data_IF_404128681855
#
_entry.id   IF_404128681855
#
_cell.length_a   1.000
_cell.length_b   1.000
_cell.length_c   1.000
_cell.angle_alpha   90.00
_cell.angle_beta   90.00
_cell.angle_gamma   90.00
#
_symmetry.space_group_name_H-M   'P 1'
#
loop_
_entity.id
_entity.type
_entity.pdbx_description
1 polymer ?
#
# COMPACT_ATOMS: atom_id res chain seq x y z
N UNK A 1 -8.34 -2.42 -2.14
CA UNK A 1 -9.35 -1.57 -1.59
C UNK A 1 -10.95 -2.22 -1.55
N UNK A 2 -11.58 -1.90 -2.58
CA UNK A 2 -13.19 -2.62 -2.25
C UNK A 2 -13.55 -4.26 -1.81
N UNK A 3 -12.25 -4.67 -2.16
CA UNK A 3 -12.44 -6.29 -1.29
C UNK A 3 -11.89 -6.04 -0.45
N UNK A 4 -11.41 -5.24 0.40
CA UNK A 4 -10.62 -5.12 1.78
C UNK A 4 -11.49 -5.32 2.83
N UNK A 5 -11.12 -6.04 3.63
CA UNK A 5 -11.91 -6.39 5.15
C UNK A 5 -12.00 -5.09 5.97
N UNK A 6 -10.67 -4.31 5.17
CA UNK A 6 -11.28 -2.96 6.72
C UNK A 6 -11.24 -1.60 5.89
N UNK A 7 -11.62 -1.85 4.91
CA UNK A 7 -11.85 -0.47 4.09
C UNK A 7 -13.05 -0.69 3.06
N UNK A 8 -14.52 -0.57 4.05
CA UNK A 8 -15.70 0.04 2.81
C UNK A 8 -16.12 0.80 2.77
N UNK A 9 -16.65 0.57 1.36
CA UNK A 9 -17.33 2.44 0.68
C UNK A 9 -18.43 1.98 0.58
N UNK A 10 -19.49 3.20 1.11
CA UNK A 10 -20.69 3.12 1.25
C UNK A 10 -21.10 2.91 -0.41
N UNK A 11 -22.10 1.94 -0.17
CA UNK A 11 -23.23 1.46 -1.54
C UNK A 11 -23.82 2.60 -1.80
N UNK A 12 -23.87 3.42 -2.34
CA UNK A 12 -24.71 4.55 -3.07
C UNK A 12 -25.02 4.09 -4.48
N UNK A 13 -26.30 4.67 -4.38
CA UNK A 13 -27.03 4.06 -5.48
C UNK A 13 -26.14 4.88 -6.64
N UNK A 14 -25.04 5.33 -6.73
CA UNK A 14 -24.46 5.89 -7.84
C UNK A 14 -23.20 5.58 -8.21
N UNK A 15 -22.18 4.47 -7.11
CA UNK A 15 -21.61 3.74 -7.11
C UNK A 15 -21.88 2.13 -7.03
N UNK A 16 -21.28 1.88 -8.35
CA UNK A 16 -21.73 0.27 -8.51
C UNK A 16 -20.30 -0.27 -8.08
N UNK A 17 -19.88 -0.92 -7.28
CA UNK A 17 -18.91 -1.84 -6.75
C UNK A 17 -19.31 -3.00 -7.12
N UNK A 18 -20.10 -3.70 -7.56
CA UNK A 18 -20.09 -5.20 -8.90
C UNK A 18 -20.14 -5.27 -10.14
N UNK A 19 -19.99 -3.67 -10.90
CA UNK A 19 -20.18 -3.41 -12.43
C UNK A 19 -19.11 -1.89 -12.21
N UNK A 20 -17.95 -2.02 -12.70
CA UNK A 20 -17.12 -0.87 -13.10
C UNK A 20 -17.51 0.26 -14.42
N UNK A 21 -18.38 0.95 -14.48
CA UNK A 21 -18.97 1.95 -15.11
C UNK A 21 -17.61 2.99 -15.58
N UNK A 22 -17.72 3.95 -16.13
CA UNK A 22 -16.71 4.92 -16.42
C UNK A 22 -17.06 5.68 -15.46
N UNK A 23 -17.79 6.13 -15.09
CA UNK A 23 -18.29 7.15 -13.56
C UNK A 23 -17.34 6.80 -12.69
N UNK A 24 -17.71 5.20 -11.91
CA UNK A 24 -17.39 4.68 -10.88
C UNK A 24 -15.79 4.84 -10.42
N UNK A 25 -14.73 4.96 -10.96
CA UNK A 25 -13.41 5.19 -10.52
C UNK A 25 -13.37 6.60 -9.87
N UNK A 26 -14.07 7.80 -10.68
CA UNK A 26 -14.38 9.09 -10.22
C UNK A 26 -15.02 9.72 -8.74
N UNK A 27 -16.34 8.66 -8.73
CA UNK A 27 -17.06 8.84 -7.55
C UNK A 27 -15.95 8.04 -6.43
N UNK A 28 -15.43 6.85 -6.43
CA UNK A 28 -14.47 6.34 -5.44
C UNK A 28 -13.57 7.55 -5.07
N UNK A 29 -12.86 7.78 -6.19
CA UNK A 29 -12.11 8.37 -5.93
C UNK A 29 -12.22 9.41 -4.91
N UNK A 30 -13.55 10.65 -5.50
CA UNK A 30 -14.48 11.77 -4.70
C UNK A 30 -14.41 10.95 -2.88
N UNK A 31 -15.31 10.01 -2.83
CA UNK A 31 -15.46 9.44 -1.66
C UNK A 31 -14.19 9.33 -0.69
N UNK A 32 -13.09 8.59 -1.05
CA UNK A 32 -11.75 8.87 -0.47
C UNK A 32 -11.48 9.67 -0.06
N UNK A 33 -11.48 10.85 -1.10
CA UNK A 33 -10.99 12.15 -0.83
C UNK A 33 -11.38 12.99 0.28
N UNK A 34 -13.02 12.38 0.54
CA UNK A 34 -13.75 13.47 1.33
C UNK A 34 -14.14 12.49 2.22
N UNK A 35 -13.30 11.71 2.75
CA UNK A 35 -13.73 10.55 3.71
C UNK A 35 -14.59 9.96 3.93
N UNK A 36 -15.46 9.60 3.03
CA UNK A 36 -16.41 9.15 2.80
C UNK A 36 -16.36 7.66 2.38
N UNK A 37 -15.72 6.90 3.72
CA UNK A 37 -15.87 5.73 3.92
C UNK A 37 -16.02 4.84 5.23
N UNK A 38 -16.31 3.93 5.29
CA UNK A 38 -16.22 2.97 6.56
C UNK A 38 -14.74 2.04 6.80
N UNK A 39 -13.45 2.46 7.99
CA UNK A 39 -12.73 1.66 8.05
C UNK A 39 -11.95 2.44 9.82
N UNK A 40 -11.56 1.40 10.46
CA UNK A 40 -10.07 1.95 10.98
C UNK A 40 -8.86 2.37 11.31
N UNK A 41 -9.03 3.43 9.63
CA UNK A 41 -7.97 4.02 10.00
C UNK A 41 -8.28 5.19 8.73
N UNK A 42 -7.84 6.43 9.25
CA UNK A 42 -7.45 7.43 8.39
C UNK A 42 -6.60 7.19 7.26
N UNK A 43 -7.15 7.38 5.85
CA UNK A 43 -6.07 6.99 4.79
C UNK A 43 -5.75 8.33 4.44
N UNK A 44 -4.56 8.75 4.25
CA UNK A 44 -3.68 9.73 3.52
C UNK A 44 -3.19 9.15 2.59
N UNK A 45 -2.93 10.03 1.67
CA UNK A 45 -2.75 9.94 0.23
C UNK A 45 -1.99 10.39 -0.25
N UNK A 46 -0.73 10.04 -0.24
CA UNK A 46 0.97 11.18 -0.51
C UNK A 46 0.93 10.62 -1.78
N UNK A 47 1.45 11.48 -3.04
CA UNK A 47 1.99 11.44 -4.03
C UNK A 47 3.49 12.03 -4.33
N UNK A 48 4.63 11.42 -3.92
CA UNK A 48 5.35 11.76 -4.15
C UNK A 48 6.32 12.30 -5.10
N UNK A 49 4.87 12.22 -6.50
CA UNK A 49 5.80 12.94 -7.55
C UNK A 49 4.64 14.25 -7.64
N UNK A 50 5.07 15.00 -8.26
CA UNK A 50 4.34 16.64 -8.23
C UNK A 50 3.52 16.54 -9.30
N UNK A 51 3.58 15.54 -9.96
CA UNK A 51 2.73 15.30 -11.21
C UNK A 51 1.70 14.41 -11.49
N UNK A 52 0.28 14.72 -11.80
CA UNK A 52 -0.31 13.08 -12.04
C UNK A 52 -0.08 12.68 -13.20
N UNK A 53 -0.02 11.56 -13.32
CA UNK A 53 0.74 10.78 -14.39
C UNK A 53 1.13 9.44 -13.77
N UNK A 54 0.29 8.70 -14.19
CA UNK A 54 0.29 6.96 -14.21
C UNK A 54 1.67 6.17 -14.98
N UNK A 55 1.95 7.03 -15.05
CA UNK A 55 3.43 6.71 -16.31
C UNK A 55 4.40 7.41 -15.81
N UNK A 56 5.70 6.72 -15.79
CA UNK A 56 7.02 7.52 -14.92
C UNK A 56 7.55 7.61 -16.52
N UNK A 57 6.96 6.92 -17.92
CA UNK A 57 7.85 7.20 -19.16
C UNK A 57 7.33 8.87 -19.70
N UNK A 58 5.65 8.92 -19.09
CA UNK A 58 5.46 10.29 -19.51
C UNK A 58 5.88 11.88 -18.62
N UNK A 59 6.69 11.23 -17.08
CA UNK A 59 6.90 12.72 -16.86
C UNK A 59 8.72 12.53 -17.36
N UNK A 60 9.18 11.34 -18.48
CA UNK A 60 10.67 11.07 -18.77
C UNK A 60 10.66 11.89 -19.85
N UNK A 61 8.83 12.01 -20.69
CA UNK A 61 9.05 12.41 -21.78
C UNK A 61 8.80 13.83 -21.77
N UNK A 62 7.84 14.61 -20.65
CA UNK A 62 7.92 15.89 -19.94
C UNK A 62 8.46 16.79 -20.19
N UNK A 63 9.79 15.81 -19.54
CA UNK A 63 11.48 16.19 -19.08
C UNK A 63 12.16 16.05 -20.00
N UNK A 64 12.14 15.43 -21.27
CA UNK A 64 13.67 15.07 -21.70
C UNK A 64 14.30 15.83 -21.96
N UNK A 65 13.76 17.23 -22.06
CA UNK A 65 15.43 18.35 -22.84
C UNK A 65 15.79 18.78 -20.96
N UNK A 66 15.03 18.15 -20.12
CA UNK A 66 15.36 18.61 -18.73
C UNK A 66 15.87 18.05 -17.70
N UNK A 67 16.94 16.97 -17.47
CA UNK A 67 17.47 16.24 -16.82
C UNK A 67 17.94 16.42 -15.15
N UNK A 68 17.89 17.88 -15.26
CA UNK A 68 18.06 18.68 -14.04
C UNK A 68 16.84 18.38 -13.36
N UNK A 69 15.54 18.77 -13.54
CA UNK A 69 14.63 18.69 -13.26
C UNK A 69 14.19 17.53 -12.53
N UNK A 70 14.98 16.51 -12.77
CA UNK A 70 14.92 14.74 -12.30
C UNK A 70 15.40 14.77 -10.89
N UNK A 71 16.37 15.56 -10.58
CA UNK A 71 16.64 15.88 -8.73
C UNK A 71 15.46 16.25 -8.06
N UNK A 72 15.01 17.28 -8.38
CA UNK A 72 14.11 18.25 -7.85
C UNK A 72 12.77 17.32 -7.12
N UNK A 73 12.64 16.30 -8.17
CA UNK A 73 11.39 15.62 -8.11
C UNK A 73 11.26 14.12 -7.03
N UNK A 74 12.70 14.54 -6.38
CA UNK A 74 12.72 13.09 -5.19
C UNK A 74 13.24 13.81 -3.86
N UNK A 75 13.40 15.28 -3.66
CA UNK A 75 14.01 16.28 -2.68
C UNK A 75 12.91 16.70 -1.93
N UNK A 76 11.76 17.76 -2.34
CA UNK A 76 11.20 17.94 -1.57
C UNK A 76 9.44 17.37 -1.31
N UNK A 77 9.48 16.77 -2.32
CA UNK A 77 8.03 15.46 -1.71
C UNK A 77 8.45 14.80 -0.06
N UNK A 78 10.29 14.29 -0.69
CA UNK A 78 9.89 13.22 1.49
C UNK A 78 10.63 14.36 2.04
N UNK A 79 10.87 15.78 2.40
CA UNK A 79 11.04 16.62 2.83
C UNK A 79 9.45 16.38 3.52
N UNK A 80 8.53 16.67 2.52
CA UNK A 80 6.66 17.20 2.49
C UNK A 80 6.45 15.91 3.63
N UNK A 81 6.53 14.55 3.04
CA UNK A 81 6.49 13.23 4.06
C UNK A 81 7.00 13.32 5.26
N UNK A 82 8.07 13.83 5.37
CA UNK A 82 8.55 13.89 6.47
C UNK A 82 8.12 14.41 7.66
N UNK A 83 7.93 16.17 7.12
CA UNK A 83 6.87 17.02 7.86
C UNK A 83 5.36 16.72 8.28
N UNK A 84 5.11 15.82 7.53
CA UNK A 84 3.32 15.58 7.51
C UNK A 84 3.49 14.42 8.57
N UNK A 85 4.04 13.80 8.43
CA UNK A 85 4.72 12.01 9.73
C UNK A 85 4.87 12.80 10.75
N UNK A 86 5.17 14.19 10.81
CA UNK A 86 5.29 14.97 12.59
C UNK A 86 3.87 16.03 12.55
N UNK A 87 3.41 16.03 11.97
CA UNK A 87 2.30 16.74 12.00
C UNK A 87 1.51 15.76 12.24
N UNK A 88 1.31 15.06 11.39
CA UNK A 88 -0.34 14.06 11.77
C UNK A 88 0.25 12.80 12.72
N UNK A 89 1.53 12.78 13.40
CA UNK A 89 1.91 11.50 14.10
C UNK A 89 1.58 10.07 13.39
N UNK A 90 2.40 10.26 11.90
CA UNK A 90 1.64 9.25 11.68
C UNK A 90 3.38 7.87 11.28
N UNK A 91 2.52 6.76 12.71
CA UNK A 91 3.36 5.62 12.77
C UNK A 91 3.27 4.90 12.13
N UNK A 92 2.40 4.63 10.70
CA UNK A 92 2.70 3.12 9.69
C UNK A 92 2.10 4.37 8.01
N UNK A 93 3.01 3.68 7.34
CA UNK A 93 3.31 4.04 5.89
C UNK A 93 3.09 2.62 4.90
N UNK A 94 1.95 2.64 4.07
CA UNK A 94 1.90 1.42 2.85
C UNK A 94 2.38 1.60 1.52
N UNK A 95 3.06 0.99 0.88
CA UNK A 95 3.78 1.82 -0.25
C UNK A 95 3.64 0.25 -1.33
N UNK A 96 3.45 1.01 -2.37
CA UNK A 96 2.95 -0.13 -3.62
C UNK A 96 3.74 -0.23 -4.58
N UNK A 97 4.97 0.55 -4.67
CA UNK A 97 6.14 -0.45 -5.33
C UNK A 97 7.29 -0.13 -4.33
N UNK A 98 8.11 -0.90 -5.05
CA UNK A 98 9.75 -1.04 -4.19
C UNK A 98 10.64 0.06 -4.56
N UNK A 99 10.40 1.02 -5.69
CA UNK A 99 11.08 2.15 -5.54
C UNK A 99 11.06 3.00 -4.78
N UNK A 100 9.93 3.61 -4.36
CA UNK A 100 9.21 4.40 -3.56
C UNK A 100 9.45 3.64 -1.68
N UNK A 101 9.40 2.49 -1.61
CA UNK A 101 10.41 1.72 -0.14
C UNK A 101 11.75 1.83 -0.24
N UNK A 102 12.07 1.73 -1.35
CA UNK A 102 13.89 1.84 -1.32
C UNK A 102 13.78 3.46 -0.95
N UNK A 103 13.16 4.07 -1.43
CA UNK A 103 13.53 5.84 -0.94
C UNK A 103 13.43 5.99 0.40
N UNK A 104 12.09 5.69 1.05
CA UNK A 104 11.94 6.29 2.49
C UNK A 104 12.84 4.92 3.15
N UNK A 105 12.40 3.77 2.82
CA UNK A 105 13.85 3.06 3.83
C UNK A 105 14.97 3.14 3.61
N UNK A 106 16.16 2.81 2.35
CA UNK A 106 17.19 2.27 2.27
C UNK A 106 17.19 1.25 2.16
N UNK A 107 16.40 0.62 2.24
CA UNK A 107 16.62 -0.85 2.46
C UNK A 107 16.60 -1.29 1.12
N UNK A 108 17.69 -2.30 0.84
CA UNK A 108 18.32 -2.82 -1.03
C UNK A 108 17.38 -3.24 -2.04
N UNK A 109 17.31 -2.28 -3.16
CA UNK A 109 16.64 -2.54 -4.21
C UNK A 109 16.90 -3.67 -4.78
N UNK A 110 16.13 -4.22 -4.04
CA UNK A 110 16.11 -5.91 -5.04
C UNK A 110 14.78 -5.97 -6.37
N UNK A 111 15.42 -6.85 -7.08
CA UNK A 111 14.78 -7.18 -8.15
C UNK A 111 12.86 -7.19 -7.94
N UNK A 112 12.14 -6.09 -8.63
CA UNK A 112 11.02 -6.29 -8.59
C UNK A 112 10.02 -7.31 -9.08
N UNK A 113 10.68 -7.96 -10.07
CA UNK A 113 10.44 -9.20 -10.19
C UNK A 113 9.98 -10.46 -9.20
N UNK A 114 11.17 -10.54 -8.82
CA UNK A 114 11.46 -11.45 -8.03
C UNK A 114 10.40 -11.60 -6.83
N UNK A 115 10.39 -10.12 -6.19
CA UNK A 115 9.52 -10.05 -4.64
C UNK A 115 8.19 -10.46 -5.08
N UNK A 116 7.56 -10.13 -6.36
CA UNK A 116 6.06 -10.23 -6.41
C UNK A 116 5.84 -11.21 -6.43
N UNK A 117 6.60 -12.59 -6.80
CA UNK A 117 6.57 -14.02 -7.07
C UNK A 117 6.75 -14.55 -5.44
N UNK A 118 7.44 -14.06 -4.85
CA UNK A 118 7.85 -14.50 -3.37
C UNK A 118 6.76 -13.71 -2.65
N UNK A 119 5.81 -13.02 -3.03
CA UNK A 119 4.30 -12.60 -2.56
C UNK A 119 3.48 -13.59 -2.61
N UNK A 120 3.21 -14.11 -3.91
CA UNK A 120 2.12 -14.74 -4.14
C UNK A 120 2.35 -15.97 -3.74
N UNK A 121 3.80 -16.37 -3.76
CA UNK A 121 4.03 -18.17 -3.02
C UNK A 121 3.79 -18.25 -0.97
N UNK A 122 3.82 -16.67 -0.51
CA UNK A 122 3.86 -16.10 0.86
C UNK A 122 2.18 -16.46 1.01
N UNK A 123 1.19 -16.03 0.12
CA UNK A 123 -0.20 -15.98 0.13
C UNK A 123 -0.56 -17.50 -0.08
N UNK A 124 -0.14 -18.05 -0.96
CA UNK A 124 -0.63 -19.41 -1.34
C UNK A 124 -0.04 -20.21 0.29
N UNK A 125 0.96 -20.54 0.42
CA UNK A 125 1.22 -20.75 1.77
C UNK A 125 0.64 -20.85 2.96
N UNK A 126 0.39 -19.62 3.21
CA UNK A 126 -0.75 -19.21 4.27
C UNK A 126 -2.02 -19.87 4.40
N UNK A 127 -2.07 -19.38 3.08
CA UNK A 127 -3.74 -20.25 3.07
C UNK A 127 -4.02 -21.97 3.13
N UNK A 128 -2.34 -22.32 2.37
CA UNK A 128 -2.65 -23.81 2.52
C UNK A 128 -2.52 -24.43 4.10
N UNK A 129 -1.86 -23.57 4.99
CA UNK A 129 -1.26 -23.94 6.25
C UNK A 129 -1.66 -22.93 7.29
N UNK A 130 -2.18 -21.89 7.15
CA UNK A 130 -2.38 -20.75 8.00
C UNK A 130 -1.74 -19.98 8.76
N UNK A 131 -0.38 -20.62 8.29
CA UNK A 131 0.78 -20.08 9.22
C UNK A 131 1.20 -18.61 9.05
N UNK A 132 1.06 -17.55 9.97
CA UNK A 132 0.94 -16.32 10.12
C UNK A 132 2.62 -15.69 9.97
N UNK A 133 3.32 -16.66 11.07
CA UNK A 133 4.61 -16.42 11.58
C UNK A 133 5.56 -16.96 10.00
N UNK A 134 5.17 -18.06 9.61
CA UNK A 134 5.64 -17.80 8.35
C UNK A 134 5.52 -17.21 7.05
N UNK A 135 4.28 -17.02 7.18
CA UNK A 135 3.84 -15.96 6.49
C UNK A 135 4.97 -14.13 6.34
N UNK A 136 5.07 -14.15 7.65
CA UNK A 136 5.68 -12.74 7.88
C UNK A 136 7.55 -13.04 7.78
N UNK A 137 7.63 -13.91 7.97
CA UNK A 137 8.76 -14.24 7.96
C UNK A 137 9.45 -14.06 6.74
N UNK A 138 8.60 -15.01 5.50
CA UNK A 138 8.83 -15.33 4.00
C UNK A 138 8.58 -12.96 3.64
N UNK A 139 7.98 -12.63 3.92
CA UNK A 139 7.98 -11.04 3.46
C UNK A 139 8.44 -10.03 4.90
N UNK A 140 9.66 -10.60 5.18
CA UNK A 140 10.39 -9.72 6.02
C UNK A 140 10.82 -8.71 4.91
N UNK A 141 11.45 -8.72 3.99
CA UNK A 141 11.87 -7.83 3.07
C UNK A 141 10.61 -6.57 3.12
N UNK A 142 9.69 -6.91 3.04
CA UNK A 142 8.38 -6.18 2.99
C UNK A 142 8.21 -5.47 4.24
N UNK A 143 9.13 -4.79 5.08
CA UNK A 143 9.00 -3.91 6.56
C UNK A 143 10.25 -3.76 6.79
N UNK A 144 10.27 -2.59 6.83
CA UNK A 144 11.73 -1.92 7.35
C UNK A 144 10.82 -0.31 8.10
N UNK A 145 11.80 0.04 8.48
CA UNK A 145 11.83 1.73 9.59
C UNK A 145 12.20 2.51 8.37
N UNK A 146 11.28 3.75 8.49
CA UNK A 146 11.53 4.82 7.42
C UNK A 146 12.87 5.75 7.90
N UNK A 147 14.04 5.73 6.98
CA UNK A 147 15.04 6.47 6.79
C UNK A 147 15.31 7.54 7.96
N UNK A 148 14.39 8.35 7.78
CA UNK A 148 14.01 9.85 8.48
C UNK A 148 13.38 9.70 9.81
N UNK A 149 12.94 8.71 10.07
CA UNK A 149 11.92 8.44 10.94
C UNK A 149 12.06 6.70 12.09
N UNK A 150 12.57 6.32 13.06
CA UNK A 150 12.81 4.86 13.63
C UNK A 150 11.25 4.65 14.38
N UNK A 151 10.74 5.53 14.66
CA UNK A 151 9.63 5.26 14.96
C UNK A 151 8.22 4.79 14.20
N UNK A 152 8.37 5.03 12.50
CA UNK A 152 7.81 4.76 11.60
C UNK A 152 8.05 3.43 11.24
N UNK A 153 7.01 2.66 10.61
CA UNK A 153 7.14 1.41 10.15
C UNK A 153 6.73 1.40 8.67
N UNK A 154 7.14 1.06 7.43
CA UNK A 154 7.27 0.85 6.41
C UNK A 154 6.98 0.00 5.69
N UNK A 155 5.43 -0.54 5.14
CA UNK A 155 5.14 -1.60 4.70
C UNK A 155 5.14 -1.84 3.08
N UNK A 156 5.91 -2.60 2.29
CA UNK A 156 5.44 -3.07 0.83
C UNK A 156 4.18 -3.87 0.50
N UNK A 157 3.49 -3.36 -0.04
CA UNK A 157 2.27 -4.54 -0.21
C UNK A 157 2.90 -5.04 -2.10
N UNK A 158 3.36 -4.46 -2.76
CA UNK A 158 3.95 -4.46 -3.85
C UNK A 158 2.27 -4.55 -4.79
N UNK A 159 1.99 -3.21 -6.16
CA UNK A 159 1.23 -3.54 -6.99
C UNK A 159 1.35 -5.38 -7.89
N UNK A 160 0.41 -5.86 -7.39
CA UNK A 160 0.39 -7.73 -8.00
C UNK A 160 -0.69 -7.49 -8.82
N UNK A 161 -0.89 -6.95 -10.03
CA UNK A 161 -1.23 -6.78 -11.25
C UNK A 161 -2.08 -8.20 -11.49
N UNK A 162 -1.57 -9.01 -11.07
CA UNK A 162 -1.98 -10.18 -11.26
C UNK A 162 -3.47 -10.59 -10.58
N UNK A 163 -4.43 -10.98 -11.52
CA UNK A 163 -6.15 -10.93 -10.90
C UNK A 163 -5.30 -12.81 -10.65
N UNK A 164 -5.89 -12.94 -9.28
CA UNK A 164 -5.90 -14.68 -9.10
C UNK A 164 -7.46 -15.75 -9.26
N UNK A 165 -7.22 -15.23 -11.12
CA UNK A 165 -8.50 -15.67 -11.62
C UNK A 165 -7.99 -17.32 -11.79
N UNK A 166 -8.53 -18.33 -10.74
CA UNK A 166 -8.51 -19.82 -10.95
C UNK A 166 -8.36 -20.63 -9.45
N UNK A 167 -7.54 -19.88 -8.67
CA UNK A 167 -7.49 -21.15 -7.74
C UNK A 167 -8.88 -20.82 -6.49
N UNK A 168 -9.59 -20.72 -6.37
CA UNK A 168 -10.91 -20.12 -5.75
C UNK A 168 -11.06 -18.99 -4.72
N UNK A 169 -10.40 -17.96 -5.00
CA UNK A 169 -10.40 -16.67 -4.56
C UNK A 169 -11.05 -15.67 -5.09
N UNK A 170 -11.48 -14.92 -4.07
CA UNK A 170 -12.96 -13.88 -4.36
C UNK A 170 -12.28 -12.68 -4.19
N UNK A 171 -10.76 -12.08 -3.48
CA UNK A 171 -9.66 -11.27 -3.66
C UNK A 171 -8.99 -11.19 -4.43
N UNK A 172 -8.03 -10.35 -5.55
CA UNK A 172 -6.33 -9.83 -5.28
C UNK A 172 -5.39 -10.36 -4.23
N UNK A 173 -4.37 -10.87 -4.87
CA UNK A 173 -3.48 -10.97 -3.88
C UNK A 173 -2.53 -9.25 -3.46
N UNK A 174 -3.02 -8.12 -3.89
CA UNK A 174 -2.78 -7.35 -4.03
C UNK A 174 -3.58 -6.96 -2.54
N UNK A 175 -5.03 -7.10 -2.53
CA UNK A 175 -6.01 -6.87 -1.73
C UNK A 175 -5.50 -7.52 -0.27
N UNK A 176 -4.84 -8.92 -0.48
CA UNK A 176 -4.90 -10.16 0.83
C UNK A 176 -3.59 -9.10 1.38
N UNK A 177 -3.06 -8.98 0.40
CA UNK A 177 -1.61 -8.67 1.41
C UNK A 177 -1.29 -7.63 2.04
N UNK A 178 -2.42 -6.65 1.16
CA UNK A 178 -3.33 -5.01 2.48
C UNK A 178 -3.46 -5.58 3.58
N UNK A 179 -4.84 -6.08 3.10
CA UNK A 179 -5.34 -6.30 4.54
C UNK A 179 -4.48 -7.38 5.56
N UNK A 180 -3.15 -8.21 4.78
CA UNK A 180 -2.56 -8.33 5.75
C UNK A 180 -1.56 -7.51 6.76
N UNK A 181 -1.40 -6.63 5.96
CA UNK A 181 -0.45 -5.38 6.68
C UNK A 181 -1.43 -4.42 7.68
N UNK A 182 -2.58 -4.59 7.43
CA UNK A 182 -3.88 -3.65 8.19
C UNK A 182 -3.78 -4.75 9.36
N UNK A 183 -4.59 -5.13 9.16
CA UNK A 183 -4.33 -6.86 10.59
C UNK A 183 -3.29 -6.63 11.57
N UNK A 184 -2.10 -6.55 11.00
CA UNK A 184 -0.97 -6.22 11.74
C UNK A 184 -0.44 -4.93 12.23
N UNK A 185 -1.36 -3.65 11.71
CA UNK A 185 -0.85 -2.67 12.16
C UNK A 185 -2.14 -2.36 13.62
N UNK A 186 -3.33 -3.43 13.13
CA UNK A 186 -4.18 -2.71 14.20
C UNK A 186 -4.02 -3.80 15.68
N UNK A 187 -3.59 -5.45 15.05
CA UNK A 187 -2.79 -6.13 16.37
C UNK A 187 -1.62 -5.05 17.05
N UNK A 188 -0.37 -4.66 16.49
CA UNK A 188 0.17 -3.73 17.26
C UNK A 188 -0.50 -2.52 17.38
N UNK A 189 -1.48 -2.01 17.08
CA UNK A 189 -2.37 -0.98 18.01
C UNK A 189 -3.01 -1.04 19.17
N UNK A 190 -3.60 -2.38 18.88
CA UNK A 190 -4.40 -2.65 20.56
C UNK A 190 -3.55 -3.91 21.31
N UNK A 191 -2.65 -3.53 21.93
CA UNK A 191 -1.78 -3.97 22.61
C UNK A 191 -2.42 -4.96 23.86
N UNK A 192 -1.54 -6.38 23.22
CA UNK A 192 -2.55 -7.63 24.19
C UNK A 192 -3.93 -7.90 23.51
N UNK A 193 -3.35 -9.17 22.72
CA UNK A 193 -4.41 -10.06 22.60
C UNK A 193 -4.35 -10.56 23.80
N UNK A 194 -5.39 -10.53 24.75
CA UNK A 194 -5.74 -10.96 25.97
C UNK A 194 -5.54 -12.47 25.63
N UNK A 195 -4.74 -12.95 25.88
CA UNK A 195 -4.39 -14.49 25.86
C UNK A 195 -5.24 -15.35 26.76
N UNK A 196 -6.72 -14.87 27.41
CA UNK A 196 -7.88 -15.93 27.51
C UNK A 196 -9.03 -15.36 26.77
N UNK A 197 -9.72 -16.25 26.65
CA UNK A 197 -11.11 -16.55 26.12
C UNK A 197 -10.59 -17.27 24.24
N UNK A 198 -10.61 -18.31 23.76
CA UNK A 198 -11.90 -19.17 24.23
C UNK A 198 -11.00 -20.74 23.92
#
# INVERSE_FOLDING_TARGET
MFESDYFHMPADAKINLEWWDKLTPKLLGQSVLEGKYKGDFLLYFHCLWPLPTNQVSDLKRLFATKPLLWGKIKEDGLEELGELIKHEQIKYIVVFTGEIFHLITRANKADHKGRRDLIKCAVIDFLKDGDIEKYWKRLSFCHAKAKFSNDVDVYLALDTRSKNVGKGMKKRYFTWVLDMILKRILETKGGEIDKKSV
#
